data_IF_511314260783
#
_entry.id   IF_511314260783
#
_cell.length_a   1.000
_cell.length_b   1.000
_cell.length_c   1.000
_cell.angle_alpha   90.00
_cell.angle_beta   90.00
_cell.angle_gamma   90.00
#
_symmetry.space_group_name_H-M   'P 1'
#
loop_
_entity.id
_entity.type
_entity.pdbx_description
1 polymer ?
#
# COMPACT_ATOMS: atom_id res chain seq x y z
N UNK A 1 -8.06 15.77 14.65
CA UNK A 1 -7.14 15.05 13.52
C UNK A 1 -7.13 13.81 13.76
N UNK A 2 -6.86 13.04 14.61
CA UNK A 2 -6.41 11.74 14.46
C UNK A 2 -7.32 10.62 14.76
N UNK A 3 -9.14 11.44 15.35
CA UNK A 3 -10.04 10.89 15.63
C UNK A 3 -10.68 10.18 14.46
N UNK A 4 -10.33 11.04 13.10
CA UNK A 4 -10.75 10.52 12.35
C UNK A 4 -10.18 9.21 11.32
N UNK A 5 -8.75 9.48 11.58
CA UNK A 5 -7.75 8.42 10.95
C UNK A 5 -7.86 6.87 11.97
N UNK A 6 -8.15 6.85 13.57
CA UNK A 6 -8.65 6.20 13.76
C UNK A 6 -9.84 5.78 13.84
N UNK A 7 -11.01 6.74 13.27
CA UNK A 7 -12.04 6.13 13.10
C UNK A 7 -12.54 5.03 12.34
N UNK A 8 -11.25 5.49 10.46
CA UNK A 8 -11.41 5.03 9.21
C UNK A 8 -10.43 3.58 9.70
N UNK A 9 -9.42 3.37 10.37
CA UNK A 9 -8.98 2.28 10.79
C UNK A 9 -9.98 1.09 11.52
N UNK A 10 -10.71 1.59 12.85
CA UNK A 10 -11.78 0.91 13.22
C UNK A 10 -12.76 0.21 12.21
N UNK A 11 -13.00 0.92 10.97
CA UNK A 11 -14.02 0.94 9.93
C UNK A 11 -13.10 -0.50 9.10
N UNK A 12 -12.38 0.00 9.02
CA UNK A 12 -11.61 -0.88 7.88
C UNK A 12 -11.31 -2.51 8.98
N UNK A 13 -10.69 -2.43 9.86
CA UNK A 13 -10.39 -3.56 10.66
C UNK A 13 -11.50 -4.28 10.81
N UNK A 14 -13.00 -3.80 11.05
CA UNK A 14 -14.04 -4.43 11.60
C UNK A 14 -14.46 -5.43 10.35
N UNK A 15 -14.31 -4.86 8.82
CA UNK A 15 -14.60 -5.72 7.86
C UNK A 15 -13.12 -6.24 7.51
N UNK A 16 -11.83 -6.61 7.55
CA UNK A 16 -10.49 -6.66 6.98
C UNK A 16 -10.37 -8.83 7.34
N UNK A 17 -10.55 -9.67 5.88
CA UNK A 17 -10.20 -10.68 6.30
C UNK A 17 -8.98 -11.05 5.51
N UNK A 18 -8.02 -11.11 5.85
CA UNK A 18 -6.86 -11.76 4.77
C UNK A 18 -6.75 -12.43 4.36
N UNK A 19 -7.80 -13.39 4.31
CA UNK A 19 -7.50 -15.07 3.72
C UNK A 19 -6.45 -15.68 3.86
N UNK A 20 -6.07 -16.30 2.58
CA UNK A 20 -5.33 -17.33 2.40
C UNK A 20 -3.87 -16.34 2.31
N UNK A 21 -4.20 -14.87 2.37
CA UNK A 21 -3.03 -14.32 2.00
C UNK A 21 -1.82 -14.63 2.56
N UNK A 22 -0.28 -14.60 1.83
CA UNK A 22 1.04 -14.67 2.26
C UNK A 22 1.71 -13.43 2.88
N UNK A 23 3.08 -13.19 3.15
CA UNK A 23 3.40 -11.83 3.49
C UNK A 23 4.27 -11.85 2.13
N UNK A 24 4.08 -12.36 0.94
CA UNK A 24 4.94 -12.54 -0.41
C UNK A 24 3.57 -11.74 -1.40
N UNK A 25 4.13 -10.88 -2.30
CA UNK A 25 3.28 -10.27 -3.22
C UNK A 25 3.35 -11.52 -4.17
N UNK A 26 1.44 -11.33 -4.35
CA UNK A 26 1.27 -12.99 -5.08
C UNK A 26 1.93 -12.44 -6.85
N UNK A 27 2.14 -11.50 -7.19
CA UNK A 27 2.62 -10.96 -8.72
C UNK A 27 4.09 -11.30 -8.48
N UNK A 28 4.74 -11.53 -7.11
CA UNK A 28 6.02 -11.14 -7.21
C UNK A 28 6.53 -9.94 -8.14
N UNK A 29 6.00 -8.83 -7.97
CA UNK A 29 5.84 -7.60 -7.97
C UNK A 29 6.44 -6.70 -6.33
N UNK A 30 7.31 -5.44 -7.08
CA UNK A 30 7.85 -4.15 -5.97
C UNK A 30 7.18 -2.97 -6.88
N UNK A 31 6.34 -2.37 -6.42
CA UNK A 31 6.48 -0.93 -7.43
C UNK A 31 6.75 0.23 -5.98
N UNK A 32 8.46 0.74 -6.79
CA UNK A 32 8.60 2.04 -6.22
C UNK A 32 7.89 3.16 -7.09
N UNK A 33 7.31 4.59 -6.09
CA UNK A 33 6.58 5.63 -6.21
C UNK A 33 6.61 6.57 -5.73
N UNK A 34 6.41 7.47 -5.84
CA UNK A 34 6.59 8.86 -5.35
C UNK A 34 5.53 8.86 -3.83
N UNK A 35 5.68 9.68 -3.06
CA UNK A 35 5.03 10.11 -1.68
C UNK A 35 3.68 11.05 -2.33
N UNK A 36 3.44 11.61 -3.42
CA UNK A 36 2.28 11.93 -3.79
C UNK A 36 1.00 11.94 -3.11
N UNK A 37 0.30 12.66 -2.49
CA UNK A 37 -1.17 12.43 -1.98
C UNK A 37 -1.92 12.35 -2.96
N UNK A 38 -1.51 12.68 -4.37
CA UNK A 38 -2.90 12.47 -5.38
C UNK A 38 -2.64 11.10 -6.29
N UNK A 39 -1.40 9.92 -6.03
CA UNK A 39 -1.26 8.82 -6.14
C UNK A 39 -2.04 7.73 -5.22
N UNK A 40 -2.44 6.93 -5.40
CA UNK A 40 -3.14 6.01 -4.96
C UNK A 40 -2.71 5.15 -6.19
N UNK A 41 -1.85 3.83 -5.70
CA UNK A 41 -0.87 3.54 -5.72
C UNK A 41 -1.69 2.07 -6.18
N UNK A 42 -2.83 1.41 -5.52
CA UNK A 42 -3.85 0.44 -5.74
C UNK A 42 -4.92 0.82 -6.99
N UNK A 43 -5.54 1.94 -6.84
CA UNK A 43 -5.97 2.51 -7.94
C UNK A 43 -5.57 2.50 -9.31
N UNK A 44 -4.42 3.21 -9.34
CA UNK A 44 -3.53 3.35 -10.36
C UNK A 44 -3.67 2.36 -11.20
N UNK A 45 -3.14 0.87 -10.47
CA UNK A 45 -2.24 -0.10 -11.13
C UNK A 45 -3.76 -0.97 -10.94
N UNK A 46 -4.72 -0.81 -10.73
CA UNK A 46 -5.74 -1.89 -10.65
C UNK A 46 -5.09 -3.49 -9.22
N UNK A 47 -4.94 -3.11 -8.51
CA UNK A 47 -4.13 -4.14 -7.58
C UNK A 47 -5.25 -4.32 -6.91
N UNK A 48 -5.04 -5.64 -5.86
CA UNK A 48 -5.66 -5.74 -4.88
C UNK A 48 -4.74 -6.06 -3.82
N UNK A 49 -5.21 -6.21 -2.54
CA UNK A 49 -4.98 -6.10 -1.24
C UNK A 49 -3.57 -7.74 -1.39
N UNK A 50 -2.18 -7.69 -1.51
CA UNK A 50 -1.54 -8.95 -1.56
C UNK A 50 -0.76 -9.11 -2.82
N UNK A 51 -1.35 -7.96 -4.11
CA UNK A 51 -0.55 -7.98 -5.51
C UNK A 51 0.64 -7.76 -5.14
N UNK A 52 0.99 -6.77 -5.00
CA UNK A 52 2.97 -6.32 -5.27
C UNK A 52 2.75 -5.53 -3.66
N UNK A 53 4.04 -5.55 -3.46
CA UNK A 53 4.43 -4.86 -2.65
C UNK A 53 5.15 -3.57 -3.00
N UNK A 54 4.71 -2.33 -2.23
CA UNK A 54 4.38 -1.10 -2.78
C UNK A 54 5.46 0.11 -1.41
N UNK A 55 6.69 0.65 -2.06
CA UNK A 55 7.50 1.47 -1.85
C UNK A 55 7.04 2.87 -1.86
N UNK A 56 7.31 3.95 -1.22
CA UNK A 56 6.75 5.21 -1.79
C UNK A 56 7.91 5.89 -0.84
N UNK A 57 8.50 7.11 -1.44
CA UNK A 57 9.11 8.09 -0.93
C UNK A 57 9.48 9.79 -2.10
N UNK A 58 9.87 10.61 -1.20
CA UNK A 58 9.99 11.83 -1.91
C UNK A 58 10.29 11.69 -3.40
N UNK A 59 9.48 11.70 -4.52
CA UNK A 59 9.83 11.80 -6.03
C UNK A 59 10.62 10.30 -6.19
N UNK A 60 9.60 9.33 -5.74
CA UNK A 60 9.81 7.73 -6.19
C UNK A 60 11.42 7.57 -6.88
N UNK A 61 12.26 7.52 -5.63
CA UNK A 61 13.64 7.71 -6.44
C UNK A 61 14.22 6.30 -5.56
N UNK A 62 14.77 5.91 -6.30
CA UNK A 62 15.67 4.34 -6.04
C UNK A 62 16.95 4.43 -5.50
N UNK A 63 16.83 5.23 -4.50
CA UNK A 63 17.33 5.35 -2.75
C UNK A 63 18.00 4.10 -2.48
N UNK A 64 19.16 4.29 -1.28
CA UNK A 64 19.47 2.88 -0.57
C UNK A 64 18.32 2.66 0.50
N UNK A 65 17.39 3.03 0.97
CA UNK A 65 16.11 2.82 1.39
C UNK A 65 14.71 2.26 1.01
N UNK A 66 15.16 2.09 -0.68
CA UNK A 66 14.12 1.58 -1.91
C UNK A 66 14.09 0.63 -1.80
N UNK A 67 15.80 -0.16 -2.31
CA UNK A 67 16.09 -1.10 -2.53
C UNK A 67 17.11 -2.33 -1.29
#
# INVERSE_FOLDING_TARGET
MWDKLLEGNRRYAAGFDPGERTKWPTLRLAVLTCMDCRISPVDLLGFEIGDAAVVRNAGGRASSDAL
#
